data_IF_390766709176
#
_entry.id   IF_390766709176
#
_cell.length_a   1.000
_cell.length_b   1.000
_cell.length_c   1.000
_cell.angle_alpha   90.00
_cell.angle_beta   90.00
_cell.angle_gamma   90.00
#
_symmetry.space_group_name_H-M   'P 1'
#
loop_
_entity.id
_entity.type
_entity.pdbx_description
1 polymer ?
#
# COMPACT_ATOMS: atom_id res chain seq x y z
N UNK A 1 -57.24 2.29 10.98
CA UNK A 1 -55.97 2.62 10.81
C UNK A 1 -54.81 0.97 11.33
N UNK A 2 -54.79 0.42 10.29
CA UNK A 2 -54.82 -1.08 11.03
C UNK A 2 -52.96 -1.08 11.34
N UNK A 3 -52.87 -2.19 12.05
CA UNK A 3 -51.78 -2.80 12.45
C UNK A 3 -50.76 -2.90 11.68
N UNK A 4 -49.41 -2.22 11.62
CA UNK A 4 -48.20 -3.03 10.89
C UNK A 4 -47.36 -3.92 11.61
N UNK A 5 -47.74 -4.85 11.46
CA UNK A 5 -46.68 -6.13 11.72
C UNK A 5 -45.40 -6.05 11.37
N UNK A 6 -44.96 -5.92 12.33
CA UNK A 6 -43.13 -5.91 12.15
C UNK A 6 -43.00 -7.07 10.88
N UNK A 7 -42.41 -6.70 9.85
CA UNK A 7 -42.08 -7.75 8.72
C UNK A 7 -40.77 -8.68 9.63
N UNK A 8 -41.31 -9.96 9.25
CA UNK A 8 -40.20 -10.70 9.64
C UNK A 8 -38.81 -10.63 8.74
N UNK A 9 -37.99 -10.02 9.87
CA UNK A 9 -36.56 -10.26 9.04
C UNK A 9 -36.00 -10.92 9.05
N UNK A 10 -36.23 -11.31 7.44
CA UNK A 10 -35.25 -12.65 6.56
C UNK A 10 -33.88 -12.93 7.63
N UNK A 11 -33.27 -13.83 8.66
CA UNK A 11 -32.87 -14.16 8.75
C UNK A 11 -31.86 -14.99 7.88
N UNK A 12 -30.88 -14.31 7.42
CA UNK A 12 -30.41 -14.89 5.85
C UNK A 12 -28.99 -15.82 6.74
N UNK A 13 -29.61 -16.94 6.66
CA UNK A 13 -28.82 -17.84 7.08
C UNK A 13 -27.25 -17.81 6.76
N UNK A 14 -26.39 -17.26 7.38
CA UNK A 14 -24.71 -17.02 6.77
C UNK A 14 -24.81 -18.51 6.67
N UNK A 15 -23.97 -19.11 5.15
CA UNK A 15 -23.70 -20.23 4.25
C UNK A 15 -22.15 -20.45 5.24
N UNK A 16 -21.94 -20.40 6.19
CA UNK A 16 -20.50 -20.87 6.42
C UNK A 16 -19.88 -21.89 6.09
N UNK A 17 -18.58 -21.99 5.49
CA UNK A 17 -18.20 -23.27 5.09
C UNK A 17 -17.90 -24.09 6.51
N UNK A 18 -17.79 -25.86 6.50
CA UNK A 18 -17.10 -26.30 7.69
C UNK A 18 -15.53 -25.93 7.98
N UNK A 19 -15.13 -25.87 8.72
CA UNK A 19 -13.88 -26.07 9.40
C UNK A 19 -13.05 -26.75 8.24
N UNK A 20 -11.83 -26.02 7.80
CA UNK A 20 -10.89 -27.33 7.28
C UNK A 20 -10.74 -28.46 8.39
N UNK A 21 -10.25 -28.67 9.53
CA UNK A 21 -9.99 -29.94 10.00
C UNK A 21 -11.41 -30.72 9.92
N UNK A 22 -12.58 -29.98 9.89
CA UNK A 22 -14.13 -31.22 9.64
C UNK A 22 -13.68 -31.37 8.55
N UNK A 23 -13.40 -30.85 7.02
CA UNK A 23 -13.15 -31.20 5.90
C UNK A 23 -12.40 -32.25 5.95
N UNK A 24 -11.01 -32.18 6.48
CA UNK A 24 -10.36 -33.06 6.25
C UNK A 24 -10.92 -34.34 6.72
N UNK A 25 -11.27 -34.35 7.87
CA UNK A 25 -11.66 -35.57 9.04
C UNK A 25 -12.64 -36.27 8.06
N UNK A 26 -13.66 -35.62 7.53
CA UNK A 26 -14.81 -36.11 6.05
C UNK A 26 -13.99 -36.57 5.15
N UNK A 27 -12.99 -36.33 4.53
CA UNK A 27 -12.29 -36.89 3.33
C UNK A 27 -11.45 -37.73 3.65
N UNK A 28 -10.66 -38.18 5.25
CA UNK A 28 -10.12 -39.50 5.26
C UNK A 28 -11.67 -40.74 5.96
N UNK A 29 -12.39 -39.72 6.48
CA UNK A 29 -13.76 -41.39 7.22
C UNK A 29 -14.04 -41.53 5.51
N UNK A 30 -13.95 -40.63 4.77
CA UNK A 30 -14.60 -41.25 2.97
C UNK A 30 -13.54 -42.19 2.48
N UNK A 31 -12.38 -41.67 2.29
CA UNK A 31 -11.27 -42.63 2.15
C UNK A 31 -11.14 -43.89 2.89
N UNK A 32 -11.20 -43.80 4.20
CA UNK A 32 -11.16 -45.39 4.99
C UNK A 32 -12.66 -46.18 4.26
N UNK A 33 -14.11 -45.37 4.05
CA UNK A 33 -14.97 -46.21 3.36
C UNK A 33 -14.50 -46.72 2.36
N UNK A 34 -13.99 -46.42 1.43
CA UNK A 34 -13.70 -46.43 0.09
C UNK A 34 -12.47 -47.75 -0.30
N UNK A 35 -11.57 -47.78 0.67
CA UNK A 35 -11.09 -48.82 0.55
C UNK A 35 -11.55 -49.97 1.31
N UNK A 36 -12.18 -49.96 2.49
CA UNK A 36 -13.14 -51.44 2.65
C UNK A 36 -13.71 -51.40 2.23
N UNK A 37 -14.38 -51.08 1.32
CA UNK A 37 -15.24 -51.36 -0.27
C UNK A 37 -14.79 -52.18 -0.63
N UNK A 38 -13.58 -51.63 -1.37
CA UNK A 38 -12.48 -52.38 -2.60
C UNK A 38 -11.91 -53.52 -1.71
N UNK A 39 -11.53 -54.01 -0.81
CA UNK A 39 -11.09 -55.09 0.05
C UNK A 39 -11.99 -56.15 0.06
N UNK A 40 -13.74 -55.61 0.21
CA UNK A 40 -14.93 -56.47 0.59
C UNK A 40 -14.93 -57.41 -0.81
N UNK A 41 -15.25 -56.21 -2.25
CA UNK A 41 -15.24 -56.58 -3.26
C UNK A 41 -13.54 -57.37 -3.45
N UNK A 42 -12.49 -57.25 -3.72
CA UNK A 42 -11.36 -58.40 -3.88
C UNK A 42 -11.53 -59.65 -3.09
N UNK A 43 -11.90 -59.91 -1.99
CA UNK A 43 -12.23 -60.62 -0.99
C UNK A 43 -13.23 -61.57 -2.27
N UNK A 44 -14.87 -60.85 -2.12
CA UNK A 44 -15.27 -61.55 -2.96
C UNK A 44 -15.00 -62.54 -4.66
N UNK A 45 -13.89 -61.44 -4.83
CA UNK A 45 -13.28 -61.90 -6.05
C UNK A 45 -12.39 -63.82 -5.51
N UNK A 46 -11.79 -63.43 -4.44
CA UNK A 46 -10.89 -64.39 -4.01
C UNK A 46 -11.67 -65.82 -3.43
N UNK A 47 -13.30 -65.84 -3.12
CA UNK A 47 -13.43 -66.65 -2.28
C UNK A 47 -14.73 -67.21 -3.76
N UNK A 48 -14.67 -66.56 -4.87
CA UNK A 48 -15.67 -67.00 -6.33
C UNK A 48 -14.54 -68.30 -6.67
N UNK A 49 -15.62 -69.80 -6.59
CA UNK A 49 -15.02 -71.00 -7.14
C UNK A 49 -15.51 -71.66 -8.69
N UNK A 50 -16.07 -70.33 -9.61
CA UNK A 50 -16.23 -70.74 -10.88
C UNK A 50 -17.01 -69.61 -11.73
N UNK A 51 -16.68 -69.47 -12.98
CA UNK A 51 -17.45 -69.18 -13.61
C UNK A 51 -17.95 -67.95 -14.21
N UNK A 52 -17.60 -66.92 -13.08
CA UNK A 52 -18.30 -65.37 -12.95
C UNK A 52 -17.17 -64.37 -12.31
N UNK A 53 -15.87 -65.10 -12.74
CA UNK A 53 -14.60 -63.96 -12.43
C UNK A 53 -14.85 -62.64 -13.52
N UNK A 54 -15.14 -62.79 -14.80
CA UNK A 54 -15.06 -61.05 -15.25
C UNK A 54 -15.99 -60.12 -14.47
N UNK A 55 -17.16 -60.35 -14.32
CA UNK A 55 -18.61 -59.59 -13.90
C UNK A 55 -17.36 -59.12 -12.00
N UNK A 56 -16.89 -60.02 -11.37
CA UNK A 56 -16.67 -59.68 -9.93
C UNK A 56 -14.97 -59.00 -10.47
N UNK A 57 -14.10 -59.25 -10.99
CA UNK A 57 -13.17 -58.54 -11.32
C UNK A 57 -13.19 -57.35 -11.73
N UNK A 58 -14.47 -57.28 -12.85
CA UNK A 58 -15.01 -55.51 -13.26
C UNK A 58 -15.31 -54.62 -11.75
N UNK A 59 -16.38 -55.62 -11.19
CA UNK A 59 -16.35 -54.38 -9.54
C UNK A 59 -15.64 -54.38 -8.78
N UNK A 60 -14.33 -55.45 -9.08
CA UNK A 60 -12.96 -55.11 -7.93
C UNK A 60 -12.56 -53.81 -8.32
N UNK A 61 -11.99 -53.81 -9.81
CA UNK A 61 -11.10 -52.90 -10.43
C UNK A 61 -12.05 -51.27 -10.50
N UNK A 62 -13.59 -51.61 -10.82
CA UNK A 62 -14.37 -50.37 -10.47
C UNK A 62 -14.22 -49.44 -9.38
N UNK A 63 -14.42 -50.49 -8.13
CA UNK A 63 -14.05 -50.15 -6.51
C UNK A 63 -12.82 -49.88 -6.32
N UNK A 64 -11.73 -50.19 -6.49
CA UNK A 64 -10.30 -49.72 -6.66
C UNK A 64 -10.10 -48.59 -6.98
N UNK A 65 -10.57 -48.53 -8.39
CA UNK A 65 -10.08 -47.02 -8.99
C UNK A 65 -10.43 -45.84 -8.26
N UNK A 66 -11.92 -46.48 -7.67
CA UNK A 66 -12.84 -45.15 -7.08
C UNK A 66 -11.84 -45.00 -5.52
N UNK A 67 -11.77 -46.15 -5.10
CA UNK A 67 -10.66 -45.72 -3.38
C UNK A 67 -9.43 -45.01 -3.63
N UNK A 68 -8.71 -45.46 -4.38
CA UNK A 68 -7.74 -44.32 -4.35
C UNK A 68 -8.12 -43.29 -4.87
N UNK A 69 -9.11 -42.42 -5.67
CA UNK A 69 -9.00 -40.97 -6.09
C UNK A 69 -10.01 -40.82 -4.52
N UNK A 70 -10.44 -41.47 -3.77
CA UNK A 70 -11.09 -41.10 -2.51
C UNK A 70 -9.65 -40.85 -1.37
N UNK A 71 -8.57 -41.67 -2.01
CA UNK A 71 -7.52 -41.77 -0.64
C UNK A 71 -6.64 -40.09 -1.46
N UNK A 72 -6.69 -40.08 -2.64
CA UNK A 72 -5.90 -39.05 -3.29
C UNK A 72 -6.52 -37.65 -3.19
N UNK A 73 -7.91 -37.52 -3.16
CA UNK A 73 -8.76 -36.63 -2.40
C UNK A 73 -8.45 -36.14 -0.97
N UNK A 74 -8.66 -37.43 -0.37
CA UNK A 74 -8.40 -37.11 1.30
C UNK A 74 -6.96 -35.88 1.86
N UNK A 75 -5.56 -36.57 1.13
CA UNK A 75 -4.68 -36.37 0.92
C UNK A 75 -4.40 -34.47 0.34
N UNK A 76 -4.68 -34.44 -1.02
CA UNK A 76 -5.30 -32.86 -0.86
C UNK A 76 -5.68 -32.33 -0.33
N UNK A 77 -7.30 -32.22 0.34
CA UNK A 77 -7.44 -31.90 1.49
C UNK A 77 -6.62 -31.22 2.54
N UNK A 78 -5.47 -32.35 2.99
CA UNK A 78 -4.72 -31.72 4.10
C UNK A 78 -3.85 -30.82 3.20
N UNK A 79 -3.02 -30.94 2.52
CA UNK A 79 -1.91 -30.54 1.43
C UNK A 79 -2.72 -29.44 1.24
N UNK A 80 -3.84 -29.08 0.82
CA UNK A 80 -4.83 -27.43 0.53
C UNK A 80 -5.07 -26.61 1.48
N UNK A 81 -5.42 -27.60 2.78
CA UNK A 81 -5.32 -27.04 4.51
C UNK A 81 -4.28 -25.88 4.69
N UNK A 82 -2.97 -26.78 4.77
CA UNK A 82 -1.86 -26.08 4.40
C UNK A 82 -1.26 -25.23 4.05
N UNK A 83 -1.33 -24.93 2.39
CA UNK A 83 -1.12 -24.35 1.84
C UNK A 83 -1.49 -22.85 1.37
N UNK A 84 -1.20 -21.68 1.97
CA UNK A 84 -1.83 -20.15 1.81
C UNK A 84 -2.01 -19.69 0.17
N UNK A 85 -1.82 -20.28 -0.39
CA UNK A 85 -1.86 -19.59 -1.91
C UNK A 85 -3.41 -20.29 -2.40
N UNK A 86 -3.72 -21.46 -1.76
CA UNK A 86 -4.71 -21.59 -2.07
C UNK A 86 -6.36 -21.52 -1.47
N UNK A 87 -7.54 -21.59 -1.89
CA UNK A 87 -8.60 -20.90 -1.95
C UNK A 87 -9.19 -21.44 -0.39
N UNK A 88 -9.60 -20.36 0.53
CA UNK A 88 -10.60 -21.38 1.81
C UNK A 88 -10.99 -22.40 1.41
N UNK A 89 -11.69 -22.18 0.19
CA UNK A 89 -12.95 -23.67 -0.38
C UNK A 89 -12.28 -25.23 -0.72
N UNK A 90 -11.27 -25.16 -1.24
CA UNK A 90 -10.34 -26.50 -1.67
C UNK A 90 -10.74 -27.11 -0.81
N UNK A 91 -10.24 -27.50 0.91
CA UNK A 91 -10.87 -28.44 1.19
C UNK A 91 -11.89 -29.27 1.52
N UNK A 92 -12.92 -28.06 1.71
CA UNK A 92 -14.63 -28.40 1.03
C UNK A 92 -14.41 -28.76 -0.31
N UNK A 93 -13.78 -28.46 -1.34
CA UNK A 93 -14.14 -28.79 -2.57
C UNK A 93 -13.51 -30.53 -2.45
N UNK A 94 -12.43 -31.04 -2.18
CA UNK A 94 -11.76 -32.22 -1.43
C UNK A 94 -12.32 -33.42 -0.69
N UNK A 95 -13.10 -32.85 -0.06
CA UNK A 95 -13.92 -33.67 1.40
C UNK A 95 -14.79 -34.08 0.26
N UNK A 96 -15.58 -33.36 -0.22
CA UNK A 96 -16.68 -33.56 -1.23
C UNK A 96 -16.50 -34.58 -2.52
N UNK A 97 -15.72 -34.68 -2.99
CA UNK A 97 -14.64 -35.38 -3.86
C UNK A 97 -14.40 -36.59 -3.30
N UNK A 98 -14.02 -36.67 -1.99
CA UNK A 98 -13.77 -38.05 -1.42
C UNK A 98 -15.07 -38.84 -1.18
N UNK A 99 -16.14 -37.84 -0.57
CA UNK A 99 -17.39 -38.68 -0.45
C UNK A 99 -17.82 -39.33 -1.38
N UNK A 100 -18.03 -38.51 -2.78
CA UNK A 100 -18.43 -38.71 -4.37
C UNK A 100 -17.70 -40.08 -4.19
N UNK A 101 -16.24 -40.14 -4.31
CA UNK A 101 -15.22 -41.28 -4.93
C UNK A 101 -15.80 -42.91 -3.82
N UNK A 102 -16.05 -42.25 -2.52
CA UNK A 102 -16.26 -43.07 -1.45
C UNK A 102 -17.85 -44.12 -1.90
N UNK A 103 -19.07 -42.97 -2.62
CA UNK A 103 -20.14 -43.59 -2.53
C UNK A 103 -19.90 -44.81 -3.86
N UNK A 104 -19.25 -44.12 -4.77
CA UNK A 104 -19.04 -45.09 -6.28
C UNK A 104 -17.98 -46.26 -6.05
N UNK A 105 -17.22 -46.39 -5.29
CA UNK A 105 -16.84 -47.65 -4.49
C UNK A 105 -17.65 -48.27 -3.84
N UNK A 106 -18.14 -48.37 -2.96
CA UNK A 106 -19.09 -48.69 -2.38
C UNK A 106 -20.48 -49.01 -2.96
N UNK A 107 -20.60 -48.73 -3.87
CA UNK A 107 -21.65 -48.98 -5.00
C UNK A 107 -21.39 -50.04 -6.19
N UNK A 108 -20.14 -49.93 -6.81
CA UNK A 108 -19.44 -51.09 -7.27
C UNK A 108 -19.10 -52.02 -6.32
N UNK A 109 -18.56 -52.00 -5.40
CA UNK A 109 -18.44 -53.08 -4.67
C UNK A 109 -19.49 -54.08 -4.24
N UNK A 110 -20.96 -53.60 -4.34
CA UNK A 110 -22.22 -53.57 -4.54
C UNK A 110 -22.56 -53.87 -2.67
N UNK A 111 -21.93 -52.61 -1.58
CA UNK A 111 -21.94 -52.71 -0.32
C UNK A 111 -22.76 -51.29 -0.11
N UNK A 112 -23.75 -51.36 0.97
CA UNK A 112 -24.16 -50.37 1.40
C UNK A 112 -23.45 -49.04 1.55
N UNK A 113 -24.33 -47.92 1.09
CA UNK A 113 -23.87 -46.51 0.65
C UNK A 113 -23.58 -45.86 1.61
N UNK A 114 -22.77 -46.10 2.59
CA UNK A 114 -22.94 -45.40 3.56
C UNK A 114 -22.37 -43.94 3.91
N UNK A 115 -20.94 -43.92 3.26
CA UNK A 115 -20.79 -42.79 2.53
C UNK A 115 -21.22 -41.51 2.40
N UNK A 116 -22.30 -41.88 1.68
CA UNK A 116 -23.34 -41.00 1.60
C UNK A 116 -24.14 -39.90 2.94
N UNK A 117 -23.62 -40.48 4.00
CA UNK A 117 -24.17 -40.09 4.76
C UNK A 117 -22.98 -38.87 5.77
N UNK A 118 -22.04 -38.53 5.13
CA UNK A 118 -21.05 -37.85 5.25
C UNK A 118 -21.11 -36.50 4.61
N UNK A 119 -22.07 -36.46 3.75
CA UNK A 119 -22.35 -35.08 3.14
C UNK A 119 -23.11 -34.21 4.41
N UNK A 120 -23.96 -34.86 5.21
CA UNK A 120 -24.81 -33.82 6.20
C UNK A 120 -23.40 -33.40 7.02
N UNK A 121 -22.69 -33.55 7.11
CA UNK A 121 -21.69 -32.89 7.88
C UNK A 121 -20.34 -32.03 7.07
N UNK A 122 -21.06 -32.26 6.29
CA UNK A 122 -20.15 -31.02 4.99
C UNK A 122 -20.67 -29.90 4.72
N UNK A 123 -22.66 -30.41 4.99
CA UNK A 123 -23.73 -29.23 4.37
C UNK A 123 -23.93 -28.77 5.88
N UNK A 124 -23.42 -29.04 7.24
CA UNK A 124 -24.11 -28.40 8.22
C UNK A 124 -23.56 -26.90 8.15
N UNK A 125 -24.74 -26.10 8.64
CA UNK A 125 -24.47 -24.75 8.90
C UNK A 125 -23.76 -24.44 9.90
N UNK A 126 -22.72 -23.79 10.10
CA UNK A 126 -22.51 -23.11 11.27
C UNK A 126 -23.64 -22.43 12.01
N UNK A 127 -23.27 -22.33 13.72
CA UNK A 127 -23.99 -21.33 14.30
C UNK A 127 -23.75 -20.12 14.04
N UNK A 128 -24.70 -19.21 14.75
CA UNK A 128 -24.03 -18.31 14.91
C UNK A 128 -23.22 -17.55 15.84
N UNK A 129 -22.96 -18.67 17.10
CA UNK A 129 -22.33 -18.77 18.04
C UNK A 129 -20.85 -18.83 17.14
N UNK A 130 -20.38 -20.03 16.97
CA UNK A 130 -19.68 -20.44 15.68
C UNK A 130 -18.51 -19.57 15.17
N UNK A 131 -19.50 -18.94 14.05
CA UNK A 131 -19.15 -17.65 13.41
C UNK A 131 -18.68 -16.80 14.13
N UNK A 132 -19.41 -15.75 14.93
CA UNK A 132 -18.96 -14.94 15.53
C UNK A 132 -17.61 -15.08 16.53
N UNK A 133 -17.07 -16.72 17.16
CA UNK A 133 -16.10 -16.98 17.70
C UNK A 133 -15.03 -16.88 16.50
N UNK A 134 -14.94 -17.41 15.57
CA UNK A 134 -14.28 -17.36 14.18
C UNK A 134 -13.88 -15.85 13.90
N UNK A 135 -14.64 -15.47 13.79
CA UNK A 135 -14.65 -13.89 13.56
C UNK A 135 -13.90 -13.10 14.55
N UNK A 136 -14.38 -13.43 15.44
CA UNK A 136 -13.28 -12.57 17.14
C UNK A 136 -11.97 -13.21 16.73
N UNK A 137 -11.61 -14.26 16.42
CA UNK A 137 -10.06 -14.60 16.27
C UNK A 137 -9.93 -14.52 15.18
N UNK A 138 -10.45 -14.30 13.76
CA UNK A 138 -9.65 -13.76 12.82
C UNK A 138 -9.10 -12.10 13.06
N UNK A 139 -10.39 -11.49 13.70
CA UNK A 139 -10.02 -10.20 14.02
C UNK A 139 -9.06 -9.72 15.20
N UNK A 140 -8.57 -10.97 16.37
CA UNK A 140 -7.26 -10.75 17.55
C UNK A 140 -6.11 -11.28 16.32
N UNK A 141 -6.31 -12.23 15.81
CA UNK A 141 -4.70 -12.35 14.70
C UNK A 141 -4.21 -10.98 13.69
N UNK A 142 -6.08 -10.71 13.33
CA UNK A 142 -5.50 -9.09 12.15
C UNK A 142 -5.04 -8.14 12.92
N UNK A 143 -5.30 -8.32 14.44
CA UNK A 143 -5.06 -7.24 15.35
C UNK A 143 -3.57 -7.18 15.69
N UNK A 144 -3.20 -8.79 16.22
CA UNK A 144 -1.83 -9.17 16.51
C UNK A 144 -0.84 -8.71 15.20
N UNK A 145 -1.08 -8.89 13.97
CA UNK A 145 -0.30 -8.69 13.11
C UNK A 145 -0.06 -6.90 12.64
N UNK A 146 -1.15 -6.47 12.51
CA UNK A 146 -1.03 -4.83 12.57
C UNK A 146 -0.34 -4.46 13.90
N UNK A 147 -0.22 -4.96 15.61
CA UNK A 147 0.76 -4.47 16.07
C UNK A 147 1.77 -4.81 16.03
N UNK A 148 2.43 -5.72 15.62
CA UNK A 148 3.63 -6.20 15.28
C UNK A 148 4.33 -5.45 14.04
N UNK A 149 3.24 -5.01 13.27
CA UNK A 149 3.77 -4.13 11.70
C UNK A 149 3.85 -3.07 12.80
N UNK A 150 3.02 -2.66 12.82
CA UNK A 150 3.04 -1.13 13.66
C UNK A 150 4.08 -1.24 14.79
N UNK A 151 5.19 -1.74 15.62
CA UNK A 151 6.09 -2.29 16.50
C UNK A 151 7.25 -1.87 15.55
N UNK A 152 7.04 -2.65 14.54
CA UNK A 152 8.47 -2.79 13.30
C UNK A 152 8.72 -1.19 12.48
N UNK A 153 7.83 -0.35 12.06
CA UNK A 153 7.71 0.65 11.06
C UNK A 153 7.76 2.01 11.35
N UNK A 154 6.94 1.79 13.29
CA UNK A 154 6.22 2.99 13.64
C UNK A 154 4.67 3.83 12.88
N UNK A 155 4.31 3.10 11.66
CA UNK A 155 3.62 3.22 10.85
C UNK A 155 2.07 2.64 10.85
N UNK A 156 1.18 3.06 10.92
CA UNK A 156 0.19 2.82 10.43
C UNK A 156 -0.13 1.61 9.39
N UNK A 157 -1.05 1.05 8.98
CA UNK A 157 -1.48 0.18 7.61
C UNK A 157 -1.41 1.40 6.73
N UNK A 158 -1.89 2.46 6.44
CA UNK A 158 -2.50 3.44 5.29
C UNK A 158 -1.30 3.79 5.18
N UNK A 159 -0.31 4.40 5.86
CA UNK A 159 1.42 4.47 5.60
C UNK A 159 2.20 4.21 5.38
N UNK A 160 2.12 2.78 5.45
CA UNK A 160 2.86 1.46 5.03
C UNK A 160 2.79 1.29 3.58
N UNK A 161 1.24 1.71 3.17
CA UNK A 161 0.51 1.36 1.76
C UNK A 161 1.11 2.44 1.10
N UNK A 162 1.48 3.33 1.34
CA UNK A 162 1.37 4.84 1.11
C UNK A 162 3.23 4.78 0.98
N UNK A 163 4.12 4.35 1.88
CA UNK A 163 5.82 4.28 1.49
C UNK A 163 5.69 2.78 0.37
N UNK A 164 5.26 2.26 0.24
CA UNK A 164 5.29 1.59 -0.90
C UNK A 164 4.92 1.90 -1.93
N UNK A 165 3.65 2.41 -2.64
CA UNK A 165 3.22 3.17 -3.24
C UNK A 165 4.26 4.17 -3.75
N UNK A 166 5.23 4.97 -2.95
CA UNK A 166 6.12 6.00 -3.15
C UNK A 166 7.16 5.36 -4.07
N UNK A 167 7.73 4.31 -3.25
CA UNK A 167 8.98 3.46 -3.67
C UNK A 167 8.95 3.15 -4.95
N UNK A 168 7.31 2.47 -5.72
CA UNK A 168 7.35 2.26 -6.94
C UNK A 168 6.99 3.62 -8.04
N UNK A 169 6.93 4.60 -7.43
CA UNK A 169 6.66 5.93 -7.69
C UNK A 169 8.44 6.62 -8.28
N UNK A 170 9.04 6.36 -7.06
CA UNK A 170 10.56 6.71 -7.27
C UNK A 170 11.25 5.84 -8.07
N UNK A 171 10.86 4.60 -8.41
CA UNK A 171 11.22 3.56 -9.43
C UNK A 171 11.28 3.99 -10.79
N UNK A 172 9.72 4.29 -10.68
CA UNK A 172 9.22 4.88 -12.32
C UNK A 172 9.61 6.37 -12.59
N UNK A 173 9.97 7.49 -11.83
CA UNK A 173 10.23 8.39 -12.43
C UNK A 173 11.78 9.29 -12.08
N UNK A 174 12.56 8.85 -11.44
CA UNK A 174 13.71 9.32 -10.83
C UNK A 174 14.84 9.23 -12.22
N UNK A 175 14.53 8.55 -12.84
CA UNK A 175 15.27 8.36 -13.64
C UNK A 175 15.47 9.58 -14.88
N UNK A 176 14.15 9.61 -15.35
CA UNK A 176 12.92 10.72 -16.16
C UNK A 176 13.62 12.15 -15.61
N UNK A 177 14.01 12.01 -14.55
CA UNK A 177 14.53 13.52 -14.26
C UNK A 177 15.97 13.53 -14.62
N UNK A 178 16.72 13.05 -15.43
CA UNK A 178 17.92 12.95 -15.65
C UNK A 178 19.04 13.71 -14.65
N UNK A 179 18.61 13.29 -13.71
CA UNK A 179 19.60 13.69 -12.62
C UNK A 179 20.92 12.81 -12.09
N UNK A 180 21.91 13.65 -12.01
CA UNK A 180 23.16 13.17 -11.41
C UNK A 180 23.02 12.85 -9.62
N UNK A 181 23.82 12.40 -8.91
CA UNK A 181 24.34 12.64 -7.76
C UNK A 181 24.73 14.37 -7.40
N UNK A 182 25.24 15.01 -8.32
CA UNK A 182 25.65 16.34 -7.85
C UNK A 182 24.60 17.17 -8.04
N UNK A 183 23.41 16.48 -8.48
CA UNK A 183 22.19 17.27 -9.18
C UNK A 183 21.52 17.48 -7.03
N UNK A 184 21.51 15.97 -6.94
CA UNK A 184 20.94 15.58 -5.15
C UNK A 184 21.43 16.83 -3.91
N UNK A 185 22.62 16.33 -4.24
CA UNK A 185 23.67 17.44 -3.28
C UNK A 185 23.66 18.65 -3.24
N UNK A 186 23.28 19.60 -4.18
CA UNK A 186 22.45 20.74 -4.08
C UNK A 186 21.47 21.10 -3.82
N UNK A 187 20.41 20.24 -4.27
CA UNK A 187 19.02 19.96 -3.39
C UNK A 187 18.77 19.97 -1.82
N UNK A 188 19.95 19.00 -1.67
CA UNK A 188 20.34 18.99 -0.18
C UNK A 188 20.88 20.22 0.47
N UNK A 189 21.54 20.55 -0.09
CA UNK A 189 22.28 22.06 0.38
C UNK A 189 21.29 22.87 0.51
N UNK A 190 20.42 23.22 -0.14
CA UNK A 190 19.21 24.30 -0.41
C UNK A 190 17.95 23.62 0.72
N UNK A 191 18.13 22.53 0.64
CA UNK A 191 16.59 21.82 2.22
C UNK A 191 17.64 22.05 3.40
N UNK A 192 18.75 22.06 3.49
CA UNK A 192 19.29 22.38 4.68
C UNK A 192 19.60 23.79 4.73
N UNK A 193 18.98 24.55 3.90
CA UNK A 193 18.87 26.27 3.84
C UNK A 193 20.40 27.07 4.01
N UNK A 194 21.23 26.65 3.39
CA UNK A 194 22.54 26.57 2.99
C UNK A 194 23.07 26.71 1.83
N UNK A 195 22.08 26.72 0.59
CA UNK A 195 22.59 27.19 -0.65
C UNK A 195 22.47 28.79 -0.92
N UNK A 196 22.70 29.41 -1.16
CA UNK A 196 22.97 31.00 -1.81
C UNK A 196 23.47 31.29 -3.13
N UNK A 197 23.23 32.48 -3.67
CA UNK A 197 23.60 33.47 -4.62
C UNK A 197 24.28 34.55 -4.80
N UNK A 198 25.41 34.95 -4.35
CA UNK A 198 26.14 35.83 -4.50
C UNK A 198 26.89 36.22 -5.72
N UNK A 199 27.22 37.63 -6.16
CA UNK A 199 27.73 37.50 -7.23
C UNK A 199 28.18 37.02 -8.76
N UNK A 200 27.02 36.60 -8.59
CA UNK A 200 26.20 35.27 -9.88
C UNK A 200 26.67 33.47 -9.63
N UNK A 201 27.36 33.37 -8.17
CA UNK A 201 27.84 32.31 -8.41
C UNK A 201 27.49 31.54 -6.86
N UNK A 202 26.98 30.26 -7.38
CA UNK A 202 26.18 29.67 -6.08
C UNK A 202 27.47 29.31 -4.86
N UNK A 203 26.82 28.98 -3.32
CA UNK A 203 27.54 28.74 -2.71
C UNK A 203 26.79 28.22 -1.85
N UNK A 204 27.19 27.10 -1.12
CA UNK A 204 27.27 26.54 0.61
C UNK A 204 27.84 26.97 1.53
N UNK A 205 26.63 27.79 2.46
CA UNK A 205 27.11 28.23 3.70
C UNK A 205 27.59 27.08 4.63
N UNK A 206 28.99 27.03 5.61
CA UNK A 206 29.40 26.28 6.55
C UNK A 206 28.13 25.71 7.60
N UNK A 207 27.46 26.64 7.63
CA UNK A 207 25.92 27.03 9.19
C UNK A 207 24.69 27.30 8.10
N UNK A 208 23.73 26.80 8.31
CA UNK A 208 22.16 27.79 7.98
C UNK A 208 21.91 29.11 8.87
N UNK A 209 21.65 29.83 7.36
CA UNK A 209 21.51 31.51 7.77
C UNK A 209 22.62 31.98 8.35
N UNK A 210 23.89 31.84 7.20
CA UNK A 210 25.00 32.41 7.43
C UNK A 210 25.41 32.81 5.63
N UNK A 211 25.16 34.07 5.47
CA UNK A 211 25.34 33.76 3.90
C UNK A 211 26.99 35.13 3.39
N UNK A 212 27.87 34.94 4.28
CA UNK A 212 29.22 35.46 3.94
C UNK A 212 29.89 34.23 4.42
N UNK A 213 31.04 33.63 2.64
CA UNK A 213 31.92 32.46 2.71
C UNK A 213 31.32 31.37 2.58
N UNK A 214 31.89 30.46 2.84
CA UNK A 214 31.87 28.92 2.31
C UNK A 214 32.15 28.39 1.01
N UNK A 215 31.94 27.08 0.72
CA UNK A 215 32.14 26.57 -0.45
C UNK A 215 31.53 27.14 -1.41
N UNK A 216 32.27 27.15 -2.75
CA UNK A 216 31.44 27.32 -4.21
C UNK A 216 30.83 25.43 -4.71
N UNK A 217 29.68 25.83 -5.09
CA UNK A 217 29.05 24.55 -5.97
C UNK A 217 29.15 24.87 -7.55
N UNK A 218 28.64 23.59 -8.14
CA UNK A 218 28.94 23.23 -9.39
C UNK A 218 27.54 24.55 -10.26
N UNK A 219 28.05 25.77 -10.63
CA UNK A 219 26.77 26.39 -11.46
C UNK A 219 26.26 26.23 -12.17
N UNK A 220 26.56 25.05 -13.04
CA UNK A 220 25.70 24.54 -14.16
C UNK A 220 24.65 24.26 -13.72
N UNK A 221 24.95 23.31 -12.69
CA UNK A 221 23.92 22.04 -12.05
C UNK A 221 22.93 23.06 -11.05
N UNK A 222 23.32 24.32 -10.34
CA UNK A 222 22.71 24.98 -9.82
C UNK A 222 21.78 25.81 -10.69
N UNK A 223 22.09 26.30 -11.56
CA UNK A 223 21.65 27.10 -12.89
C UNK A 223 20.27 26.07 -13.69
N UNK A 224 21.05 25.21 -13.77
CA UNK A 224 19.79 24.11 -14.30
C UNK A 224 18.89 23.98 -13.46
N UNK A 225 18.69 23.33 -12.46
CA UNK A 225 17.78 22.81 -11.28
C UNK A 225 16.91 24.46 -10.94
N UNK A 226 17.15 25.40 -10.89
CA UNK A 226 16.42 26.53 -10.97
C UNK A 226 15.97 27.36 -12.12
N UNK A 227 16.75 27.08 -13.33
CA UNK A 227 15.64 27.22 -14.63
C UNK A 227 15.08 26.02 -14.66
N UNK A 228 14.71 24.56 -14.35
CA UNK A 228 14.22 23.85 -14.28
C UNK A 228 12.98 23.81 -13.16
N UNK A 229 12.97 25.49 -11.68
CA UNK A 229 12.04 25.36 -11.44
C UNK A 229 11.97 24.28 -10.15
N UNK A 230 13.36 23.93 -10.06
CA UNK A 230 13.14 22.61 -8.54
C UNK A 230 13.29 23.42 -7.35
N UNK A 231 14.48 25.11 -7.98
CA UNK A 231 14.70 25.70 -6.73
C UNK A 231 14.27 26.95 -7.07
N UNK A 232 14.09 27.53 -5.51
CA UNK A 232 13.48 29.19 -5.84
C UNK A 232 14.15 29.85 -5.27
N UNK A 233 14.64 31.27 -5.27
CA UNK A 233 15.17 32.20 -5.09
C UNK A 233 14.93 33.52 -4.30
N UNK A 234 14.84 33.15 -2.61
CA UNK A 234 14.34 34.27 -1.83
C UNK A 234 14.97 35.28 -1.90
N UNK A 235 15.23 36.73 -2.06
CA UNK A 235 16.39 37.65 -1.85
C UNK A 235 16.31 38.26 -0.58
N UNK A 236 17.51 38.78 -0.13
CA UNK A 236 17.45 39.22 1.15
C UNK A 236 18.20 40.35 1.01
N UNK A 237 18.10 41.94 2.42
CA UNK A 237 18.02 42.54 2.03
C UNK A 237 19.53 43.26 1.55
N UNK A 238 20.52 42.60 1.82
CA UNK A 238 21.95 42.19 1.62
C UNK A 238 22.47 41.75 -0.32
N UNK A 239 21.44 41.70 -0.83
CA UNK A 239 21.33 41.07 -2.05
C UNK A 239 21.50 40.19 -2.73
N UNK A 240 21.84 39.26 -0.90
CA UNK A 240 22.03 37.61 -1.34
C UNK A 240 20.55 37.37 -1.68
N UNK A 241 20.45 35.89 -2.55
CA UNK A 241 19.75 35.43 -3.15
C UNK A 241 19.77 33.73 -2.69
N UNK A 242 18.79 33.58 -0.79
CA UNK A 242 18.89 32.10 -0.56
C UNK A 242 18.47 31.11 -1.49
N UNK A 243 18.88 29.92 -1.49
CA UNK A 243 17.61 29.28 -2.84
C UNK A 243 17.49 28.00 -1.88
N UNK A 244 15.98 28.10 -2.40
CA UNK A 244 15.56 26.68 -1.77
C UNK A 244 14.66 25.69 -2.42
N UNK A 245 14.25 24.38 -1.90
CA UNK A 245 13.39 23.75 -2.56
C UNK A 245 12.10 24.01 -3.36
N UNK A 246 11.61 24.33 -4.10
CA UNK A 246 10.31 24.51 -4.46
C UNK A 246 9.21 23.32 -4.16
N UNK A 247 8.15 23.16 -3.93
CA UNK A 247 7.27 22.12 -3.68
C UNK A 247 7.71 20.98 -4.57
N UNK A 248 7.88 21.06 -6.35
CA UNK A 248 8.73 19.86 -6.71
C UNK A 248 9.87 19.25 -6.39
N UNK A 249 10.63 20.35 -6.06
CA UNK A 249 12.04 20.24 -5.88
C UNK A 249 12.10 19.33 -4.58
N UNK A 250 11.50 19.18 -3.44
CA UNK A 250 11.11 18.65 -2.20
C UNK A 250 10.81 17.05 -2.92
N UNK A 251 9.41 17.02 -3.38
CA UNK A 251 8.99 15.79 -3.83
C UNK A 251 10.33 15.14 -4.74
N UNK A 252 10.86 15.81 -5.77
CA UNK A 252 11.91 15.24 -6.52
C UNK A 252 12.93 14.72 -5.66
N UNK A 253 13.32 15.66 -4.75
CA UNK A 253 14.65 15.10 -3.73
C UNK A 253 14.23 13.83 -3.00
N UNK A 254 12.90 13.67 -2.15
CA UNK A 254 12.36 12.65 -1.68
C UNK A 254 12.28 11.47 -2.50
N UNK A 255 11.67 11.32 -3.89
CA UNK A 255 11.87 10.18 -4.10
C UNK A 255 13.47 9.51 -4.90
N UNK A 256 14.70 11.13 -5.15
CA UNK A 256 15.75 10.29 -5.06
C UNK A 256 16.24 9.44 -4.11
N UNK A 257 15.76 9.99 -2.96
CA UNK A 257 16.46 9.25 -1.55
C UNK A 257 16.08 7.77 -1.69
N UNK A 258 14.49 7.81 -1.81
CA UNK A 258 14.03 6.10 -2.15
C UNK A 258 14.41 5.12 -2.89
N UNK A 259 14.72 6.11 -4.01
CA UNK A 259 16.06 5.06 -5.40
C UNK A 259 16.89 5.84 -5.98
N UNK A 260 17.73 5.63 -5.37
CA UNK A 260 19.24 6.65 -5.80
C UNK A 260 19.66 5.86 -6.79
N UNK A 261 19.78 4.65 -7.21
CA UNK A 261 20.35 3.95 -8.40
C UNK A 261 19.14 4.09 -9.64
N UNK A 262 18.68 5.14 -9.42
CA UNK A 262 17.40 5.47 -11.09
C UNK A 262 18.25 7.01 -11.10
N UNK A 263 19.36 7.36 -10.55
CA UNK A 263 20.08 8.85 -10.54
C UNK A 263 21.16 8.23 -11.65
N UNK A 264 21.72 9.07 -12.83
CA UNK A 264 22.66 8.59 -14.03
C UNK A 264 23.97 8.97 -13.30
N UNK A 265 24.91 8.16 -13.93
CA UNK A 265 26.20 7.67 -12.93
C UNK A 265 27.57 9.06 -13.57
N UNK A 266 26.81 10.06 -15.12
CA UNK A 266 27.42 10.52 -15.10
C UNK A 266 26.66 12.05 -16.17
N UNK A 267 27.41 13.17 -15.98
CA UNK A 267 26.48 14.17 -16.82
C UNK A 267 25.84 13.61 -17.64
N UNK A 268 27.49 13.05 -18.36
CA UNK A 268 26.77 12.38 -20.39
C UNK A 268 25.55 11.71 -20.34
N UNK A 269 25.98 10.70 -19.51
CA UNK A 269 24.87 9.54 -19.22
C UNK A 269 23.22 10.21 -19.11
N UNK A 270 23.65 11.40 -18.56
CA UNK A 270 22.36 12.15 -18.25
C UNK A 270 21.95 12.82 -19.27
N UNK A 271 22.89 13.24 -19.91
CA UNK A 271 22.66 14.44 -21.34
C UNK A 271 22.09 13.42 -22.46
N UNK A 272 22.67 11.89 -22.62
CA UNK A 272 22.41 11.31 -23.95
C UNK A 272 21.03 10.63 -23.62
N UNK A 273 20.91 10.39 -22.08
CA UNK A 273 19.10 10.17 -22.09
C UNK A 273 18.30 10.94 -22.27
N UNK A 274 18.48 12.01 -22.21
CA UNK A 274 17.30 13.30 -22.58
C UNK A 274 17.41 13.51 -23.74
N UNK A 275 18.88 13.41 -24.90
CA UNK A 275 18.74 13.15 -25.92
C UNK A 275 17.71 12.54 -26.88
N UNK A 276 18.29 11.62 -26.32
CA UNK A 276 17.20 10.37 -27.00
C UNK A 276 15.58 10.37 -26.91
N UNK A 277 15.30 11.18 -25.12
CA UNK A 277 13.78 11.57 -25.41
C UNK A 277 13.23 12.68 -25.98
N UNK A 278 14.13 13.80 -26.58
CA UNK A 278 13.67 14.91 -27.54
C UNK A 278 14.19 15.25 -28.55
N UNK A 279 15.03 13.47 -28.75
CA UNK A 279 15.34 13.60 -30.34
C UNK A 279 14.17 13.19 -31.72
N UNK A 280 13.23 12.50 -31.15
CA UNK A 280 11.56 12.52 -31.75
C UNK A 280 10.91 13.87 -32.10
N UNK A 281 11.62 14.77 -31.19
CA UNK A 281 10.66 15.84 -30.78
C UNK A 281 10.44 17.06 -31.42
N UNK A 282 12.05 17.12 -31.91
CA UNK A 282 12.23 18.59 -32.24
C UNK A 282 13.22 18.09 -33.83
N UNK A 283 12.44 19.37 -35.10
CA UNK A 283 13.03 18.68 -36.24
C UNK A 283 14.60 18.94 -36.51
N UNK A 284 15.11 20.08 -36.28
CA UNK A 284 17.00 20.64 -36.38
C UNK A 284 17.16 19.98 -35.33
N UNK A 285 18.59 19.81 -35.52
CA UNK A 285 19.48 18.95 -34.69
C UNK A 285 20.23 19.72 -33.48
N UNK A 286 20.30 21.89 -33.69
CA UNK A 286 20.42 21.89 -32.73
C UNK A 286 19.33 22.46 -31.76
N UNK A 287 18.26 22.28 -32.06
CA UNK A 287 16.44 22.42 -31.25
C UNK A 287 16.73 20.90 -30.26
N UNK A 288 17.01 19.75 -31.04
CA UNK A 288 17.55 18.96 -30.26
C UNK A 288 18.54 19.17 -28.94
N UNK A 289 19.69 19.44 -29.16
CA UNK A 289 20.93 20.19 -28.58
C UNK A 289 20.53 20.29 -27.21
N UNK A 290 19.83 21.48 -27.44
CA UNK A 290 19.21 22.76 -26.92
C UNK A 290 18.24 21.84 -25.45
N UNK A 291 17.28 21.64 -26.16
CA UNK A 291 16.41 20.69 -25.30
C UNK A 291 16.79 19.86 -24.45
N UNK A 292 17.63 19.14 -24.67
CA UNK A 292 18.47 17.89 -24.03
C UNK A 292 19.37 18.54 -22.82
N UNK A 293 19.59 20.09 -23.23
CA UNK A 293 20.83 20.70 -22.02
C UNK A 293 19.74 21.43 -20.73
N UNK A 294 18.40 21.28 -20.75
CA UNK A 294 16.99 21.54 -19.89
C UNK A 294 17.06 20.45 -19.37
N UNK A 295 17.17 20.89 -17.91
CA UNK A 295 16.00 19.32 -16.94
C UNK A 295 14.70 19.06 -17.42
N UNK A 296 14.17 18.10 -17.26
CA UNK A 296 12.70 18.20 -17.88
C UNK A 296 12.11 18.02 -16.40
N UNK A 297 10.75 19.04 -15.92
CA UNK A 297 10.19 19.50 -15.15
C UNK A 297 9.84 17.64 -14.27
N UNK A 298 9.58 17.59 -12.95
CA UNK A 298 9.07 16.52 -12.18
C UNK A 298 7.84 15.97 -13.34
N UNK A 299 7.04 14.93 -13.32
CA UNK A 299 6.14 14.33 -13.93
C UNK A 299 5.07 14.83 -13.22
N UNK A 300 3.82 15.10 -14.06
CA UNK A 300 2.32 15.50 -12.77
C UNK A 300 2.05 14.88 -12.54
N UNK A 301 2.08 13.15 -12.66
CA UNK A 301 1.53 12.03 -11.90
C UNK A 301 2.03 12.03 -10.66
N UNK A 302 3.88 12.13 -10.51
CA UNK A 302 4.74 12.10 -9.38
C UNK A 302 3.87 12.72 -8.09
N UNK A 303 4.04 14.07 -9.26
CA UNK A 303 3.53 15.22 -8.22
C UNK A 303 2.12 15.22 -7.59
N UNK A 304 1.31 14.96 -7.89
CA UNK A 304 -0.15 14.40 -7.35
C UNK A 304 0.31 13.50 -6.34
N UNK A 305 0.70 12.15 -6.76
CA UNK A 305 0.53 11.31 -6.25
C UNK A 305 1.43 10.79 -4.85
N UNK A 306 2.47 11.46 -5.24
CA UNK A 306 3.30 11.58 -3.77
C UNK A 306 2.55 12.29 -2.64
N UNK A 307 2.83 11.15 -1.49
CA UNK A 307 2.26 11.91 0.18
C UNK A 307 3.55 11.24 0.70
N UNK A 308 4.20 12.27 1.41
CA UNK A 308 5.37 11.99 2.50
C UNK A 308 4.43 10.59 3.55
N UNK A 309 4.76 9.70 3.46
CA UNK A 309 4.25 8.73 4.88
C UNK A 309 4.77 9.04 6.52
N UNK A 310 3.96 9.47 7.51
CA UNK A 310 3.62 9.41 8.48
C UNK A 310 4.01 8.63 9.82
N UNK A 311 5.08 8.67 10.88
CA UNK A 311 5.11 7.70 11.30
C UNK A 311 3.62 8.40 12.61
N UNK A 312 3.25 7.09 13.47
CA UNK A 312 2.17 7.33 14.68
C UNK A 312 2.86 8.52 15.41
N UNK A 313 3.87 8.50 15.82
CA UNK A 313 4.65 9.65 16.55
C UNK A 313 4.46 11.04 16.10
N UNK A 314 4.85 11.16 14.75
CA UNK A 314 4.32 12.49 13.84
C UNK A 314 3.18 13.04 14.00
N UNK A 315 2.54 11.71 13.61
CA UNK A 315 0.93 12.34 13.56
C UNK A 315 0.48 12.18 15.00
N UNK A 316 0.59 11.84 16.11
CA UNK A 316 0.37 12.36 17.04
C UNK A 316 1.05 13.96 17.60
N UNK A 317 2.35 14.15 17.22
CA UNK A 317 2.77 15.20 17.44
C UNK A 317 2.20 16.29 16.94
N UNK A 318 1.55 15.92 15.82
CA UNK A 318 0.46 16.84 14.68
C UNK A 318 -1.17 16.97 15.28
N UNK A 319 -1.11 16.15 15.76
CA UNK A 319 -2.78 16.19 16.43
C UNK A 319 -2.65 16.90 17.85
N UNK A 320 -1.43 16.78 18.48
CA UNK A 320 -0.82 17.98 19.99
C UNK A 320 -0.81 19.40 19.27
N UNK A 321 -0.19 19.90 18.09
CA UNK A 321 -0.08 20.84 17.61
C UNK A 321 -1.58 21.71 17.25
N UNK A 322 -2.18 20.62 16.16
CA UNK A 322 -3.63 21.12 15.83
C UNK A 322 -4.36 21.54 17.21
N UNK A 323 -4.25 20.43 18.34
CA UNK A 323 -5.29 20.68 19.48
C UNK A 323 -4.91 21.97 19.79
N UNK A 324 -3.24 22.49 20.04
CA UNK A 324 -3.17 23.69 20.78
C UNK A 324 -3.52 24.88 19.96
N UNK A 325 -3.69 25.03 18.89
CA UNK A 325 -3.78 25.86 17.55
C UNK A 325 -5.09 26.16 17.43
N UNK A 326 -6.48 25.07 17.74
CA UNK A 326 -7.35 25.44 17.70
C UNK A 326 -8.14 26.20 18.76
N UNK A 327 -7.68 25.59 20.05
CA UNK A 327 -7.71 26.52 21.50
C UNK A 327 -7.66 27.84 21.46
N UNK A 328 -6.53 28.18 20.95
CA UNK A 328 -6.37 29.40 20.12
C UNK A 328 -7.19 30.30 20.20
N UNK A 329 -7.65 29.78 18.63
CA UNK A 329 -8.94 30.37 17.75
C UNK A 329 -9.97 30.59 18.22
N UNK A 330 -10.30 29.18 19.30
CA UNK A 330 -11.54 29.24 20.17
C UNK A 330 -11.28 30.25 21.22
N UNK A 331 -10.69 31.35 21.50
CA UNK A 331 -11.06 32.65 21.95
C UNK A 331 -11.61 32.58 21.39
N UNK A 332 -13.25 32.49 21.94
CA UNK A 332 -15.15 32.93 21.72
C UNK A 332 -15.01 34.36 22.79
N UNK A 333 -15.05 35.17 21.87
CA UNK A 333 -15.62 36.89 23.03
C UNK A 333 -17.09 35.95 23.83
N UNK A 334 -16.56 35.65 25.32
CA UNK A 334 -18.10 36.13 25.80
C UNK A 334 -18.91 37.05 26.41
N UNK A 335 -19.97 37.29 25.30
CA UNK A 335 -21.06 38.43 25.21
C UNK A 335 -21.17 38.52 26.53
N UNK A 336 -20.89 39.30 27.77
CA UNK A 336 -21.38 39.35 28.82
C UNK A 336 -20.09 39.96 30.15
N UNK A 337 -18.84 40.18 29.86
CA UNK A 337 -18.02 40.60 30.17
C UNK A 337 -17.58 42.26 29.54
N UNK A 338 -17.95 43.15 30.21
CA UNK A 338 -17.75 44.39 29.78
C UNK A 338 -16.34 44.36 30.06
N UNK A 339 -15.55 44.63 29.55
CA UNK A 339 -13.71 45.19 29.20
C UNK A 339 -13.85 46.26 30.10
N UNK A 340 -13.20 46.21 30.94
CA UNK A 340 -13.05 47.85 31.97
C UNK A 340 -12.06 48.54 31.16
N UNK A 341 -13.37 49.82 30.77
CA UNK A 341 -12.84 51.02 30.45
C UNK A 341 -11.63 51.59 30.89
N UNK A 342 -10.84 51.83 29.89
CA UNK A 342 -9.49 52.32 30.86
C UNK A 342 -9.98 53.87 30.84
N UNK A 343 -9.83 54.62 32.30
CA UNK A 343 -9.70 55.77 32.69
C UNK A 343 -9.40 56.59 31.50
N UNK A 344 -10.41 57.62 31.33
CA UNK A 344 -9.64 58.60 30.94
C UNK A 344 -8.31 59.78 31.06
N UNK A 345 -7.35 59.68 30.71
CA UNK A 345 -5.90 60.22 31.00
C UNK A 345 -5.90 61.22 29.82
N UNK A 346 -5.49 62.83 30.29
CA UNK A 346 -5.22 63.46 29.17
C UNK A 346 -4.80 63.52 27.82
N UNK A 347 -5.32 63.90 26.57
CA UNK A 347 -4.91 63.87 25.50
C UNK A 347 -3.13 64.19 25.19
N UNK A 348 -2.49 63.30 24.82
CA UNK A 348 -1.24 63.54 24.09
C UNK A 348 -1.24 63.13 22.74
N UNK A 349 -0.41 63.48 21.77
CA UNK A 349 -0.41 64.00 20.70
C UNK A 349 0.19 62.36 19.93
N UNK A 350 -0.35 61.96 18.45
CA UNK A 350 -0.13 60.63 17.63
C UNK A 350 0.80 60.36 17.31
N UNK A 351 1.47 58.88 18.11
CA UNK A 351 2.72 58.33 17.32
C UNK A 351 2.25 56.85 16.55
N UNK A 352 2.34 57.28 15.67
CA UNK A 352 2.15 56.52 14.49
C UNK A 352 2.51 55.19 14.38
N UNK A 353 1.84 53.78 14.86
CA UNK A 353 2.15 52.32 15.29
C UNK A 353 0.98 51.84 13.74
N UNK A 354 2.35 51.63 13.06
CA UNK A 354 2.37 50.52 11.97
C UNK A 354 1.13 48.98 12.11
N UNK A 355 -0.34 49.18 11.70
CA UNK A 355 -0.93 48.11 11.49
C UNK A 355 -0.40 47.38 10.65
N UNK A 356 0.07 46.33 11.08
CA UNK A 356 0.51 45.13 10.00
C UNK A 356 -0.76 44.50 9.71
N UNK A 357 -1.09 44.64 8.85
CA UNK A 357 -2.55 43.73 7.83
C UNK A 357 -2.09 42.83 6.70
N UNK A 358 -1.45 41.57 7.00
CA UNK A 358 -1.67 40.28 6.20
C UNK A 358 -3.09 40.70 5.45
N UNK A 359 -2.66 40.42 3.83
CA UNK A 359 -3.12 40.20 2.69
C UNK A 359 -2.71 40.52 1.54
N UNK A 360 -2.95 38.84 1.59
CA UNK A 360 -2.54 38.72 -0.62
C UNK A 360 -2.64 39.46 -1.14
N UNK A 361 -1.82 40.25 -2.31
CA UNK A 361 -2.10 40.16 -3.98
C UNK A 361 -1.02 40.90 -3.97
N UNK A 362 0.10 40.54 -4.30
CA UNK A 362 1.37 41.35 -4.98
C UNK A 362 1.92 40.31 -6.61
N UNK A 363 1.20 40.66 -7.61
CA UNK A 363 1.77 40.20 -8.70
C UNK A 363 3.01 39.26 -9.42
N UNK A 364 2.54 38.50 -10.06
CA UNK A 364 3.98 38.03 -11.20
C UNK A 364 3.84 39.11 -12.06
N UNK A 365 5.13 40.07 -12.07
CA UNK A 365 5.55 40.75 -13.09
C UNK A 365 6.42 39.85 -13.61
N UNK A 366 6.16 39.38 -15.20
CA UNK A 366 6.98 38.90 -16.13
C UNK A 366 7.79 40.06 -16.54
N UNK A 367 9.12 40.15 -16.97
CA UNK A 367 10.13 40.33 -17.51
C UNK A 367 10.59 39.42 -17.75
N UNK A 368 10.82 39.11 -19.19
CA UNK A 368 12.14 39.35 -20.61
C UNK A 368 12.84 39.81 -19.82
N UNK A 369 14.09 38.32 -20.19
CA UNK A 369 14.94 38.91 -21.36
C UNK A 369 15.37 37.22 -20.68
#
# INVERSE_FOLDING_TARGET
MPENAPAARHQVAHTGNPSPQTCIQVARQAAILAVTAADDAMTAVCRSRSGAAAPLEAAMHAAQKDAVEAEGHADRAEQYADDPTMPSSAPLYCARAAVDHAVRAQSAAGVETTAADLRAELERKLTAAEYAEREGERRREEAEQEAEERAATGMDADNRDQAARNWYLAEGHVAGLGWTAGHVRVLEAAESGRLYWRDGRARQAARCGVWNGGRRISRERSEALFTARFLLAVRQDDGTRVLTPSPMGQVALELTRLHPAGLHDSDQAAYEARFVRVRRRHKRRDDQKAAARVLPPLDSSARKLYRKPVTITEQRARAERDAVDRWEDEGGYCPGTDTPRPAAGPAASPVVRIIRALHWHTAVQGALW
#
